data_IF_043566115655
#
_entry.id   IF_043566115655
#
_cell.length_a   1.000
_cell.length_b   1.000
_cell.length_c   1.000
_cell.angle_alpha   90.00
_cell.angle_beta   90.00
_cell.angle_gamma   90.00
#
_symmetry.space_group_name_H-M   'P 1'
#
loop_
_entity.id
_entity.type
_entity.pdbx_description
1 polymer ?
#
# COMPACT_ATOMS: atom_id res chain seq x y z
N UNK A 1 -12.48 14.24 -9.32
CA UNK A 1 -13.89 13.59 -9.58
C UNK A 1 -14.15 13.59 -8.44
N UNK A 2 -15.51 13.43 -8.02
CA UNK A 2 -16.12 13.32 -6.30
C UNK A 2 -17.07 12.25 -6.30
N UNK A 3 -16.83 10.92 -5.55
CA UNK A 3 -17.82 9.71 -5.69
C UNK A 3 -18.16 9.17 -3.79
N UNK A 4 -19.08 9.94 -3.50
CA UNK A 4 -19.89 9.92 -2.57
C UNK A 4 -18.84 10.58 -1.28
N UNK A 5 -18.20 10.43 -0.07
CA UNK A 5 -17.12 11.01 -0.18
C UNK A 5 -15.65 11.56 0.17
N UNK A 6 -15.62 10.87 -1.25
CA UNK A 6 -14.11 10.24 -1.63
C UNK A 6 -14.11 11.54 -2.87
N UNK A 7 -12.93 12.36 -3.14
CA UNK A 7 -12.33 13.33 -3.62
C UNK A 7 -11.09 12.30 -4.93
N UNK A 8 -11.47 12.03 -5.97
CA UNK A 8 -10.33 11.35 -6.48
C UNK A 8 -9.79 12.41 -8.01
N UNK A 9 -8.37 12.35 -7.66
CA UNK A 9 -7.82 13.25 -8.48
C UNK A 9 -8.19 12.87 -9.90
N UNK A 10 -8.20 13.67 -10.61
CA UNK A 10 -8.77 13.64 -11.89
C UNK A 10 -7.48 13.27 -12.90
N UNK A 11 -6.18 13.67 -12.22
CA UNK A 11 -4.68 12.83 -13.13
C UNK A 11 -5.07 10.89 -13.00
N UNK A 12 -5.67 10.48 -12.27
CA UNK A 12 -5.88 8.91 -12.16
C UNK A 12 -6.39 8.63 -13.01
N UNK A 13 -7.06 9.16 -13.73
CA UNK A 13 -8.13 8.65 -15.08
C UNK A 13 -7.22 8.05 -16.38
N UNK A 14 -5.39 8.76 -16.44
CA UNK A 14 -4.69 8.97 -17.32
C UNK A 14 -3.50 7.79 -17.12
N UNK A 15 -3.39 7.18 -15.86
CA UNK A 15 -2.12 6.99 -15.57
C UNK A 15 -2.36 5.28 -15.82
N UNK A 16 -1.38 4.83 -16.31
CA UNK A 16 -0.90 3.35 -16.53
C UNK A 16 0.10 3.11 -15.80
N UNK A 17 -0.07 1.81 -14.91
CA UNK A 17 1.35 1.58 -13.83
C UNK A 17 0.88 0.13 -14.06
N UNK A 18 2.05 -0.51 -13.63
CA UNK A 18 2.77 -2.06 -12.93
C UNK A 18 4.06 -1.93 -12.30
N UNK A 19 3.47 -2.36 -11.28
CA UNK A 19 4.64 -2.55 -10.19
C UNK A 19 5.19 -3.66 -10.70
N UNK A 20 6.53 -4.03 -10.76
CA UNK A 20 7.56 -4.67 -11.05
C UNK A 20 8.58 -4.95 -9.85
N UNK A 21 8.46 -5.98 -8.74
CA UNK A 21 9.24 -6.27 -7.78
C UNK A 21 10.97 -6.65 -8.90
N UNK A 22 11.03 -7.35 -9.90
CA UNK A 22 12.62 -7.51 -10.37
C UNK A 22 12.88 -6.11 -10.46
N UNK A 23 12.01 -5.25 -11.00
CA UNK A 23 12.99 -3.90 -11.48
C UNK A 23 13.48 -3.58 -10.07
N UNK A 24 12.64 -2.89 -9.25
CA UNK A 24 13.22 -1.89 -7.73
C UNK A 24 13.41 -2.55 -6.36
N UNK A 25 13.25 -4.13 -6.56
CA UNK A 25 13.29 -5.12 -5.46
C UNK A 25 12.46 -4.76 -4.06
N UNK A 26 11.64 -4.05 -4.02
CA UNK A 26 10.37 -3.22 -3.43
C UNK A 26 11.11 -2.20 -2.48
N UNK A 27 12.04 -1.01 -3.37
CA UNK A 27 12.50 0.00 -3.02
C UNK A 27 11.36 1.12 -2.00
N UNK A 28 10.42 0.62 -2.75
CA UNK A 28 9.23 1.16 -1.70
C UNK A 28 8.34 1.08 -0.27
N UNK A 29 9.09 -0.04 0.01
CA UNK A 29 9.41 -0.19 1.73
C UNK A 29 10.58 -0.03 2.22
N UNK A 30 11.36 0.62 1.61
CA UNK A 30 12.81 0.49 1.83
C UNK A 30 13.42 2.36 1.95
N UNK A 31 12.96 3.03 1.46
CA UNK A 31 13.55 4.71 1.01
C UNK A 31 12.44 5.31 1.09
N UNK A 32 11.49 4.60 2.53
CA UNK A 32 10.62 5.47 2.98
C UNK A 32 11.07 6.40 3.85
N UNK A 33 10.71 8.18 4.33
CA UNK A 33 11.29 8.97 5.34
C UNK A 33 10.06 8.59 6.83
N UNK A 34 9.05 8.51 6.83
CA UNK A 34 8.16 8.23 7.74
C UNK A 34 6.69 7.03 7.60
N UNK A 35 7.13 5.80 7.36
CA UNK A 35 6.70 4.81 7.21
C UNK A 35 5.74 5.08 6.31
N UNK A 36 5.08 3.85 6.59
CA UNK A 36 3.18 3.41 5.67
C UNK A 36 2.28 3.91 6.62
N UNK A 37 1.08 4.99 6.44
CA UNK A 37 0.09 5.21 7.25
C UNK A 37 -0.80 4.23 7.61
N UNK A 38 -1.25 3.88 8.88
CA UNK A 38 -1.68 2.83 9.44
C UNK A 38 -3.14 3.42 10.45
N UNK A 39 -3.99 2.86 10.41
CA UNK A 39 -5.40 3.31 10.83
C UNK A 39 -5.60 2.59 12.14
N UNK A 40 -6.37 2.81 13.36
CA UNK A 40 -6.36 2.39 14.49
C UNK A 40 -6.83 0.90 14.32
N UNK A 41 -7.85 0.94 13.27
CA UNK A 41 -8.38 -0.81 13.22
C UNK A 41 -7.18 -1.87 12.60
N UNK A 42 -6.02 -1.33 11.88
CA UNK A 42 -5.01 -1.61 11.50
C UNK A 42 -3.77 -2.40 12.47
N UNK A 43 -3.97 -1.41 13.37
CA UNK A 43 -2.76 -1.53 14.02
C UNK A 43 -3.09 -3.04 15.54
N UNK A 44 -4.73 -2.79 15.70
CA UNK A 44 -4.92 -3.31 16.59
C UNK A 44 -4.85 -4.81 15.59
N UNK A 45 -4.85 -4.85 14.79
CA UNK A 45 -4.75 -6.29 14.27
C UNK A 45 -3.10 -6.58 13.78
N UNK A 46 -2.30 -5.77 13.91
CA UNK A 46 -1.00 -6.32 13.67
C UNK A 46 -0.68 -6.54 15.00
N UNK A 47 -1.38 -5.24 16.15
CA UNK A 47 -0.52 -6.16 17.79
C UNK A 47 -1.38 -7.51 17.91
N UNK A 48 -2.29 -7.87 17.59
CA UNK A 48 -2.99 -9.39 17.72
C UNK A 48 -2.08 -10.62 17.15
N UNK A 49 -1.40 -10.39 16.02
CA UNK A 49 -0.68 -10.84 15.14
C UNK A 49 0.82 -10.55 15.55
N UNK A 50 1.14 -9.93 15.96
CA UNK A 50 2.89 -9.90 16.44
C UNK A 50 3.86 -10.82 16.85
N UNK A 51 2.68 -11.75 17.66
CA UNK A 51 3.51 -13.26 18.18
C UNK A 51 3.78 -13.75 16.60
N UNK A 52 2.90 -14.16 15.85
CA UNK A 52 2.85 -14.67 14.49
C UNK A 52 4.09 -14.45 13.53
N UNK A 53 4.64 -12.80 13.52
CA UNK A 53 5.22 -12.29 12.36
C UNK A 53 6.67 -12.11 13.36
N UNK A 54 7.11 -12.48 14.63
CA UNK A 54 8.04 -12.19 15.40
C UNK A 54 9.02 -13.18 14.60
N UNK A 55 9.09 -14.21 14.29
CA UNK A 55 9.58 -15.12 13.25
C UNK A 55 10.17 -15.13 12.06
N UNK A 56 9.80 -14.23 11.66
CA UNK A 56 10.04 -13.58 10.39
C UNK A 56 10.42 -12.57 10.13
N UNK A 57 10.74 -11.47 11.09
CA UNK A 57 11.63 -10.66 11.71
C UNK A 57 13.07 -10.73 11.88
N UNK A 58 13.77 -10.08 11.23
CA UNK A 58 15.91 -9.83 11.65
C UNK A 58 15.57 -9.18 12.53
N UNK A 59 16.89 -9.14 13.51
CA UNK A 59 16.77 -8.81 14.66
C UNK A 59 16.70 -7.43 14.90
N UNK A 60 17.17 -6.96 14.10
CA UNK A 60 17.06 -4.87 13.81
C UNK A 60 15.47 -4.67 13.98
N UNK A 61 14.40 -5.51 13.45
CA UNK A 61 13.60 -5.27 13.33
C UNK A 61 12.81 -5.51 14.54
N UNK A 62 12.57 -6.80 15.44
CA UNK A 62 12.66 -7.58 16.81
C UNK A 62 12.83 -6.21 17.91
N UNK A 63 14.23 -5.72 18.07
CA UNK A 63 14.64 -4.32 18.38
C UNK A 63 13.75 -3.41 18.23
N UNK A 64 13.78 -2.81 17.49
CA UNK A 64 12.74 -1.25 17.30
C UNK A 64 11.19 -1.73 17.60
N UNK A 65 10.76 -3.24 17.20
CA UNK A 65 8.80 -3.93 17.94
C UNK A 65 9.09 -3.39 19.29
N UNK A 66 10.33 -4.43 19.94
CA UNK A 66 10.42 -4.01 21.63
C UNK A 66 10.54 -2.46 21.74
N UNK A 67 11.24 -1.53 21.26
CA UNK A 67 11.13 -0.52 22.14
C UNK A 67 10.15 0.92 21.74
N UNK A 68 9.78 0.64 20.17
CA UNK A 68 8.71 1.15 20.23
C UNK A 68 7.56 0.85 20.13
N UNK A 69 7.39 -0.32 19.36
CA UNK A 69 6.06 -1.16 19.51
C UNK A 69 5.79 -1.45 18.15
N UNK A 70 4.21 -1.49 18.09
CA UNK A 70 3.63 -2.18 16.45
C UNK A 70 3.50 -0.97 15.49
N UNK A 71 3.69 0.41 15.93
CA UNK A 71 3.34 1.22 15.41
C UNK A 71 3.67 2.94 15.80
N UNK A 72 4.19 3.84 14.89
CA UNK A 72 4.99 4.84 15.52
C UNK A 72 4.16 6.09 15.19
N UNK A 73 4.68 7.36 15.36
CA UNK A 73 3.98 8.49 14.86
C UNK A 73 4.76 9.55 13.76
N UNK A 74 4.94 9.77 12.76
CA UNK A 74 5.37 10.63 11.79
C UNK A 74 5.08 12.40 12.45
N UNK A 75 6.18 13.16 12.17
CA UNK A 75 6.17 14.88 12.02
C UNK A 75 4.99 15.39 12.19
N UNK A 76 3.59 14.75 11.21
CA UNK A 76 3.15 15.27 11.57
C UNK A 76 1.86 14.44 12.77
N UNK A 77 1.97 13.66 13.27
CA UNK A 77 1.59 12.96 14.47
C UNK A 77 0.41 11.94 14.00
N UNK A 78 0.75 11.84 12.17
CA UNK A 78 -0.07 10.43 11.78
C UNK A 78 0.44 9.33 12.52
N UNK A 79 -0.27 8.15 12.47
CA UNK A 79 -0.02 6.16 12.51
C UNK A 79 0.46 6.15 11.87
N UNK A 80 2.01 5.00 11.91
CA UNK A 80 3.04 4.91 10.64
C UNK A 80 3.69 3.67 11.02
N UNK A 81 3.90 2.64 10.19
CA UNK A 81 4.66 2.08 10.14
C UNK A 81 5.99 1.76 11.14
N UNK A 82 6.45 1.28 11.85
CA UNK A 82 8.04 1.81 12.35
C UNK A 82 8.79 1.82 11.68
N UNK A 83 10.06 1.94 11.51
CA UNK A 83 11.41 2.11 10.66
C UNK A 83 12.06 1.62 11.58
N UNK A 84 12.98 0.99 10.88
CA UNK A 84 14.77 0.78 11.25
C UNK A 84 15.29 1.99 10.87
N UNK A 85 17.18 1.89 11.71
CA UNK A 85 17.42 2.60 11.41
C UNK A 85 18.04 3.52 10.15
N UNK A 86 17.81 2.03 8.95
CA UNK A 86 17.84 2.51 7.91
C UNK A 86 17.03 2.53 6.84
N UNK A 87 15.89 3.19 7.65
CA UNK A 87 14.56 3.36 6.86
C UNK A 87 13.64 2.54 6.10
N UNK A 88 13.70 1.35 6.38
CA UNK A 88 13.39 0.02 6.10
C UNK A 88 12.05 -0.31 7.45
N UNK A 89 11.06 -0.40 6.51
CA UNK A 89 10.02 -0.90 7.59
C UNK A 89 10.23 -2.16 8.11
N UNK A 90 9.79 -2.08 9.28
CA UNK A 90 10.11 -3.34 10.58
C UNK A 90 9.74 -4.70 10.03
N UNK A 91 8.59 -5.01 9.02
CA UNK A 91 7.45 -5.68 8.62
C UNK A 91 8.00 -6.35 7.20
N UNK A 92 9.55 -6.07 7.03
CA UNK A 92 9.58 -6.91 5.84
C UNK A 92 10.83 -8.00 6.13
N UNK A 93 10.60 -8.85 4.92
CA UNK A 93 11.40 -9.69 5.03
C UNK A 93 12.34 -10.42 4.24
N UNK A 94 13.52 -10.21 3.56
CA UNK A 94 13.89 -10.79 2.64
C UNK A 94 13.54 -12.18 1.84
N UNK A 95 13.44 -12.50 0.70
CA UNK A 95 13.25 -13.46 0.22
C UNK A 95 12.96 -13.48 -1.24
N UNK A 96 13.70 -14.37 -2.15
CA UNK A 96 13.41 -14.63 -3.53
C UNK A 96 14.06 -13.43 -4.12
N UNK A 97 15.58 -12.51 -3.59
CA UNK A 97 16.24 -11.47 -4.03
C UNK A 97 15.07 -10.02 -3.99
N UNK A 98 14.11 -9.97 -3.22
CA UNK A 98 12.83 -9.20 -2.70
C UNK A 98 12.79 -8.61 -1.62
N UNK A 99 12.66 -7.38 -1.43
CA UNK A 99 12.15 -7.09 -0.24
C UNK A 99 10.32 -7.37 0.31
N UNK A 100 9.93 -7.97 0.99
CA UNK A 100 8.69 -8.52 1.11
C UNK A 100 7.88 -8.61 2.34
N UNK A 101 6.94 -7.89 2.23
CA UNK A 101 6.26 -7.61 3.86
C UNK A 101 5.65 -9.10 4.04
N UNK A 102 5.89 -9.61 5.52
CA UNK A 102 5.36 -10.64 6.10
C UNK A 102 3.65 -10.57 5.95
N UNK A 103 3.09 -9.04 6.48
CA UNK A 103 1.39 -9.58 6.44
C UNK A 103 1.34 -10.16 4.97
N UNK A 104 1.98 -9.54 3.47
CA UNK A 104 1.22 -10.22 2.31
C UNK A 104 1.75 -11.73 2.39
N UNK A 105 2.87 -12.32 2.44
CA UNK A 105 3.28 -12.84 2.52
C UNK A 105 2.58 -13.90 3.19
N UNK A 106 2.22 -13.80 4.33
CA UNK A 106 1.16 -14.70 5.69
C UNK A 106 -0.03 -15.34 4.95
N UNK A 107 -0.40 -13.81 4.64
CA UNK A 107 -1.86 -14.38 4.18
C UNK A 107 -2.09 -14.24 2.88
N UNK A 108 -0.92 -14.59 1.60
CA UNK A 108 -0.84 -15.24 0.13
C UNK A 108 -1.24 -16.87 0.57
N UNK A 109 -0.26 -17.21 1.78
CA UNK A 109 -0.27 -18.65 2.63
C UNK A 109 -1.75 -18.76 3.37
N UNK A 110 -2.49 -17.76 3.45
CA UNK A 110 -3.53 -18.47 4.29
C UNK A 110 -3.01 -18.71 5.75
N UNK A 111 -2.26 -17.88 6.20
CA UNK A 111 -2.55 -18.18 7.68
C UNK A 111 -2.60 -17.09 8.77
N UNK A 112 -2.77 -15.76 7.88
CA UNK A 112 -3.82 -14.99 8.96
C UNK A 112 -4.79 -14.22 7.71
N UNK A 113 -5.44 -13.90 8.46
CA UNK A 113 -6.89 -12.93 7.29
C UNK A 113 -6.60 -11.23 7.60
N UNK A 114 -4.84 -10.67 7.20
CA UNK A 114 -5.09 -9.50 7.00
C UNK A 114 -4.17 -9.49 6.32
N UNK A 115 -3.94 -9.00 4.77
CA UNK A 115 -3.28 -8.60 3.98
C UNK A 115 -1.53 -8.06 3.74
N UNK A 116 -2.14 -6.88 3.75
CA UNK A 116 -1.41 -5.59 4.34
C UNK A 116 -1.83 -4.38 4.47
N UNK A 117 -0.93 -3.63 5.12
CA UNK A 117 -2.02 -1.78 5.12
C UNK A 117 -2.20 -1.70 3.97
N UNK A 118 -3.55 -0.49 4.05
CA UNK A 118 -4.57 -0.07 3.11
C UNK A 118 -3.34 0.54 2.64
N UNK A 119 -2.77 1.62 3.22
CA UNK A 119 -2.09 2.56 2.31
C UNK A 119 -0.58 2.03 1.56
N UNK A 120 -0.56 0.84 1.84
CA UNK A 120 0.84 -0.14 0.99
C UNK A 120 0.00 -0.89 0.09
N UNK A 121 -1.20 -1.04 0.12
CA UNK A 121 -1.31 -2.00 -1.42
C UNK A 121 -2.59 -0.64 -2.22
N UNK A 122 -2.73 0.41 -1.87
CA UNK A 122 -2.97 1.23 -2.14
C UNK A 122 -2.14 2.02 -3.07
N UNK A 123 -0.86 1.68 -2.60
CA UNK A 123 0.35 2.62 -3.20
C UNK A 123 0.57 2.33 -5.37
N UNK A 124 0.58 2.78 -5.78
CA UNK A 124 1.02 4.60 -5.72
C UNK A 124 -0.07 5.72 -4.98
N UNK A 125 -1.14 5.25 -5.18
CA UNK A 125 -2.79 6.10 -4.54
C UNK A 125 -2.20 6.34 -3.06
N UNK A 126 -2.27 7.62 -2.75
CA UNK A 126 -2.12 7.87 -1.17
C UNK A 126 -3.76 8.73 -0.96
N UNK A 127 -4.36 8.15 0.30
CA UNK A 127 -5.19 9.05 0.96
C UNK A 127 -4.67 9.93 1.81
N UNK A 128 -5.48 11.60 1.42
CA UNK A 128 -5.09 12.35 2.41
C UNK A 128 -6.98 12.46 3.25
N UNK A 129 -6.76 12.60 4.83
CA UNK A 129 -7.72 12.84 5.03
C UNK A 129 -8.06 14.70 5.20
N UNK A 130 -9.20 15.45 4.57
CA UNK A 130 -9.76 16.22 5.08
C UNK A 130 -11.51 16.49 5.67
N UNK A 131 -11.11 16.68 6.99
CA UNK A 131 -12.44 16.34 7.68
C UNK A 131 -13.35 15.42 7.24
N UNK A 132 -14.52 15.53 6.36
CA UNK A 132 -15.06 14.43 6.40
C UNK A 132 -14.88 13.82 4.76
N UNK A 133 -14.05 14.44 4.19
CA UNK A 133 -13.71 13.61 3.06
C UNK A 133 -12.10 12.96 2.83
N UNK A 134 -12.26 12.06 1.69
CA UNK A 134 -10.85 11.55 1.50
C UNK A 134 -10.49 12.06 0.45
N UNK A 135 -9.16 12.31 -0.18
CA UNK A 135 -8.44 12.91 -1.14
C UNK A 135 -7.81 11.71 -1.72
N UNK A 136 -7.81 11.01 -2.51
CA UNK A 136 -7.11 9.97 -3.66
C UNK A 136 -5.84 10.69 -4.11
N UNK A 137 -4.84 10.81 -3.92
CA UNK A 137 -3.78 11.56 -4.87
C UNK A 137 -2.83 10.59 -5.61
N UNK A 138 -2.15 10.70 -6.66
CA UNK A 138 -0.77 9.89 -7.25
C UNK A 138 0.00 10.23 -6.24
N UNK A 139 1.14 9.90 -5.64
CA UNK A 139 2.31 10.07 -5.17
C UNK A 139 3.55 9.23 -6.55
N UNK A 140 4.13 10.29 -6.67
CA UNK A 140 5.28 10.23 -8.01
C UNK A 140 6.46 10.32 -7.23
N UNK A 141 6.73 9.12 -7.08
CA UNK A 141 7.93 8.62 -6.45
C UNK A 141 9.31 8.06 -7.16
N UNK A 142 10.13 8.68 -7.76
CA UNK A 142 11.64 8.47 -8.60
C UNK A 142 11.68 6.76 -8.75
N UNK A 143 11.76 5.89 -7.64
CA UNK A 143 11.75 4.88 -7.59
C UNK A 143 10.42 3.84 -8.21
N UNK A 144 9.97 4.38 -8.67
CA UNK A 144 8.62 3.81 -9.23
C UNK A 144 8.29 4.15 -10.85
N UNK A 145 9.40 5.45 -10.92
CA UNK A 145 9.39 6.18 -12.29
C UNK A 145 9.32 4.92 -13.36
N UNK A 146 10.57 3.56 -13.51
CA UNK A 146 9.96 2.18 -14.53
C UNK A 146 8.71 2.30 -14.46
N UNK A 147 7.98 1.47 -13.40
CA UNK A 147 7.07 0.91 -13.41
C UNK A 147 5.95 1.90 -13.79
N UNK A 148 5.90 2.97 -14.36
CA UNK A 148 4.76 3.53 -14.87
C UNK A 148 4.91 3.52 -16.33
N UNK A 149 6.47 3.29 -17.21
CA UNK A 149 6.32 3.01 -18.37
C UNK A 149 6.19 1.76 -18.41
N UNK A 150 6.24 0.55 -18.19
CA UNK A 150 5.94 -0.67 -17.66
C UNK A 150 4.55 -1.05 -18.19
N UNK A 151 3.46 0.06 -17.05
CA UNK A 151 2.28 -0.11 -17.34
C UNK A 151 1.97 0.77 -18.69
N UNK A 152 2.54 1.72 -19.26
CA UNK A 152 2.00 2.60 -20.43
C UNK A 152 2.54 1.09 -21.79
N UNK A 153 3.07 0.42 -21.65
CA UNK A 153 3.90 -0.60 -22.32
C UNK A 153 2.56 -1.43 -22.38
N UNK A 154 2.27 -2.17 -21.23
CA UNK A 154 1.33 -2.98 -21.39
C UNK A 154 -0.12 -3.06 -21.08
N UNK A 155 -0.44 -1.82 -21.19
CA UNK A 155 -1.83 -0.81 -21.30
C UNK A 155 -2.42 -1.23 -20.41
N UNK A 156 -1.56 -1.26 -19.14
CA UNK A 156 -2.39 -1.66 -17.13
C UNK A 156 -2.73 -0.27 -16.72
N UNK A 157 -4.00 -0.14 -16.98
CA UNK A 157 -4.61 0.86 -15.86
C UNK A 157 -4.20 0.69 -14.44
N UNK A 158 -4.10 2.00 -13.93
CA UNK A 158 -3.75 2.15 -12.31
C UNK A 158 -5.13 1.71 -11.83
N UNK A 159 -5.96 2.03 -12.17
CA UNK A 159 -7.36 1.96 -11.43
C UNK A 159 -7.99 0.44 -11.79
N UNK A 160 -7.22 0.16 -12.85
CA UNK A 160 -7.42 -1.62 -13.02
C UNK A 160 -6.23 -2.37 -11.80
N UNK A 161 -4.95 -2.05 -12.50
CA UNK A 161 -4.24 -2.26 -11.05
C UNK A 161 -4.28 -2.29 -9.96
N UNK A 162 -5.10 -1.18 -9.18
CA UNK A 162 -5.07 -1.43 -7.63
C UNK A 162 -6.93 -1.75 -7.91
N UNK A 163 -7.36 -2.60 -8.29
CA UNK A 163 -8.89 -3.19 -8.09
C UNK A 163 -9.00 -3.69 -7.25
N UNK A 164 -8.22 -4.29 -6.27
CA UNK A 164 -8.06 -5.28 -5.16
C UNK A 164 -8.13 -4.49 -4.13
N UNK A 165 -7.30 -3.58 -3.72
CA UNK A 165 -7.10 -2.68 -2.90
C UNK A 165 -8.41 -1.28 -2.71
N UNK A 166 -8.63 -0.65 -3.66
CA UNK A 166 -9.50 -0.23 -4.13
C UNK A 166 -11.03 -0.93 -3.79
N UNK A 167 -11.42 -1.51 -4.05
CA UNK A 167 -12.61 -2.86 -3.73
C UNK A 167 -12.25 -3.06 -2.23
N UNK A 168 -11.05 -3.42 -1.72
CA UNK A 168 -11.00 -3.87 0.00
C UNK A 168 -11.53 -2.77 0.68
N UNK A 169 -10.74 -0.97 0.24
CA UNK A 169 -11.18 0.21 1.08
C UNK A 169 -12.99 0.37 0.77
N UNK A 170 -13.13 0.43 -0.43
CA UNK A 170 -14.43 1.75 -1.11
C UNK A 170 -15.66 0.73 -1.17
N UNK A 171 -15.25 -0.78 -1.08
CA UNK A 171 -16.29 -2.09 -1.79
C UNK A 171 -16.65 -2.18 -3.31
N UNK A 172 -17.36 -3.00 -3.58
CA UNK A 172 -17.31 -3.40 -5.29
C UNK A 172 -18.58 -2.43 -6.05
N UNK A 173 -19.32 -2.01 -5.30
CA UNK A 173 -20.11 -0.71 -6.01
C UNK A 173 -19.46 0.69 -6.08
N UNK A 174 -18.93 1.47 -5.03
CA UNK A 174 -18.01 2.19 -5.26
C UNK A 174 -17.06 2.04 -6.45
N UNK A 175 -16.11 0.94 -6.07
CA UNK A 175 -15.51 0.47 -7.75
C UNK A 175 -16.21 0.95 -8.51
N UNK A 176 -16.55 0.42 -9.30
CA UNK A 176 -17.76 0.21 -10.23
C UNK A 176 -17.91 1.32 -10.48
N UNK A 177 -18.15 2.37 -9.73
CA UNK A 177 -18.79 4.20 -10.47
C UNK A 177 -17.80 4.67 -10.15
N UNK A 178 -16.19 4.45 -9.65
CA UNK A 178 -15.35 5.11 -10.06
C UNK A 178 -14.84 4.69 -11.64
N UNK A 179 -14.56 3.56 -12.03
CA UNK A 179 -14.59 2.91 -13.58
C UNK A 179 -15.31 3.72 -14.85
N UNK A 180 -17.02 3.47 -14.02
CA UNK A 180 -17.70 4.48 -15.18
C UNK A 180 -17.20 5.82 -15.40
N UNK A 181 -17.35 6.48 -14.17
CA UNK A 181 -16.69 8.36 -14.25
C UNK A 181 -15.86 8.59 -14.92
N UNK A 182 -14.68 7.36 -14.98
CA UNK A 182 -13.13 7.61 -15.71
C UNK A 182 -13.46 7.65 -17.11
N UNK A 183 -14.52 6.81 -17.77
CA UNK A 183 -14.82 5.90 -19.06
C UNK A 183 -14.35 5.11 -19.16
N UNK A 184 -13.59 4.19 -17.94
CA UNK A 184 -12.87 2.70 -17.85
C UNK A 184 -13.97 1.62 -17.68
N UNK A 185 -13.95 0.41 -18.26
CA UNK A 185 -14.63 -1.08 -18.32
C UNK A 185 -14.48 -1.36 -16.82
N UNK A 186 -15.53 -1.31 -15.69
CA UNK A 186 -15.17 -2.28 -14.24
C UNK A 186 -15.01 -3.47 -14.91
N UNK A 187 -15.13 -4.45 -16.06
CA UNK A 187 -14.99 -5.56 -15.73
C UNK A 187 -14.34 -6.27 -16.55
N UNK A 188 -12.73 -5.24 -17.26
CA UNK A 188 -12.09 -5.34 -17.69
C UNK A 188 -10.80 -6.36 -16.86
N UNK A 189 -10.88 -7.88 -17.92
CA UNK A 189 -10.02 -8.75 -16.94
C UNK A 189 -8.74 -8.04 -16.64
N UNK A 190 -7.94 -8.20 -16.05
CA UNK A 190 -6.41 -7.90 -15.78
C UNK A 190 -5.96 -8.62 -17.17
N UNK A 191 -4.42 -7.91 -17.93
CA UNK A 191 -3.58 -8.51 -18.80
C UNK A 191 -2.22 -10.12 -17.88
#
# INVERSE_FOLDING_TARGET
MIIENVVVSDELKNVYFRCSLNLCHGDCCVEGDAGAPLTEEEISIIEDLTEKIIPYMDDEAKRVLKDIGSFDYDMAGNMVTPLKINEECIYLTWENNHHTCIFEKLWVAGEIDFQKPISCHLYPIRIIQEGAFEKLLLHRWRICAESYGVGEKEGVHLLDFLRSALIRKYGLAWYNRLMLRCKLDPHKKQP
#
